data_IF_413006265052
#
_entry.id   IF_413006265052
#
_cell.length_a   1.000
_cell.length_b   1.000
_cell.length_c   1.000
_cell.angle_alpha   90.00
_cell.angle_beta   90.00
_cell.angle_gamma   90.00
#
_symmetry.space_group_name_H-M   'P 1'
#
loop_
_entity.id
_entity.type
_entity.pdbx_description
1 polymer ?
#
# COMPACT_ATOMS: atom_id res chain seq x y z
N UNK A 1 -50.24 17.60 -32.25
CA UNK A 1 -49.16 16.89 -31.51
C UNK A 1 -48.07 16.82 -31.79
N UNK A 2 -46.93 17.12 -30.49
CA UNK A 2 -45.45 17.55 -30.85
C UNK A 2 -44.78 16.71 -29.69
N UNK A 3 -44.10 15.85 -30.01
CA UNK A 3 -43.26 14.96 -29.09
C UNK A 3 -41.66 15.76 -28.69
N UNK A 4 -41.96 15.41 -27.65
CA UNK A 4 -40.67 15.75 -26.97
C UNK A 4 -39.70 15.15 -26.41
N UNK A 5 -38.56 14.91 -27.74
CA UNK A 5 -37.79 14.35 -27.30
C UNK A 5 -36.72 14.69 -26.22
N UNK A 6 -36.91 13.76 -24.75
CA UNK A 6 -35.84 13.89 -23.63
C UNK A 6 -34.41 13.58 -24.40
N UNK A 7 -33.38 14.58 -23.81
CA UNK A 7 -32.13 14.12 -24.39
C UNK A 7 -31.45 13.18 -23.26
N UNK A 8 -31.40 12.04 -23.08
CA UNK A 8 -30.56 10.99 -22.78
C UNK A 8 -28.64 12.08 -22.24
N UNK A 9 -28.92 12.30 -20.79
CA UNK A 9 -27.56 12.30 -19.96
C UNK A 9 -26.72 11.08 -19.90
N UNK A 10 -25.95 11.06 -20.53
CA UNK A 10 -24.94 9.73 -20.26
C UNK A 10 -24.11 10.16 -19.34
N UNK A 11 -23.95 9.51 -18.03
CA UNK A 11 -23.68 10.07 -16.91
C UNK A 11 -22.21 9.27 -16.97
N UNK A 12 -21.28 10.51 -17.42
CA UNK A 12 -19.75 9.83 -17.99
C UNK A 12 -18.76 9.48 -16.64
N UNK A 13 -19.37 10.08 -15.04
CA UNK A 13 -18.88 9.93 -13.95
C UNK A 13 -18.57 8.70 -13.47
N UNK A 14 -19.64 7.29 -13.86
CA UNK A 14 -19.17 5.85 -13.69
C UNK A 14 -18.12 4.98 -14.27
N UNK A 15 -18.18 5.69 -15.82
CA UNK A 15 -16.97 5.36 -16.30
C UNK A 15 -15.66 5.65 -16.30
N UNK A 16 -16.03 6.89 -15.78
CA UNK A 16 -14.45 7.40 -15.72
C UNK A 16 -14.07 6.87 -14.10
N UNK A 17 -14.99 6.55 -13.16
CA UNK A 17 -14.35 5.63 -12.13
C UNK A 17 -13.95 4.37 -12.28
N UNK A 18 -14.43 3.51 -13.31
CA UNK A 18 -14.31 2.28 -13.87
C UNK A 18 -12.87 2.60 -14.10
N UNK A 19 -12.87 3.31 -15.27
CA UNK A 19 -11.37 3.59 -16.02
C UNK A 19 -9.98 3.93 -15.33
N UNK A 20 -10.54 4.09 -13.89
CA UNK A 20 -9.96 4.92 -13.00
C UNK A 20 -9.15 3.42 -12.33
N UNK A 21 -10.05 2.52 -11.59
CA UNK A 21 -10.06 1.55 -11.09
C UNK A 21 -9.38 0.27 -11.91
N UNK A 22 -10.03 0.48 -13.02
CA UNK A 22 -8.99 -0.63 -14.10
C UNK A 22 -7.38 -0.19 -14.22
N UNK A 23 -6.60 1.17 -14.57
CA UNK A 23 -6.00 1.23 -14.47
C UNK A 23 -4.96 1.56 -13.22
N UNK A 24 -5.51 1.61 -11.66
CA UNK A 24 -4.98 1.22 -10.90
C UNK A 24 -4.98 -0.39 -10.61
N UNK A 25 -5.88 -1.14 -10.86
CA UNK A 25 -5.71 -2.76 -11.28
C UNK A 25 -4.43 -3.15 -11.81
N UNK A 26 -4.30 -2.64 -13.41
CA UNK A 26 -3.16 -2.93 -14.09
C UNK A 26 -2.10 -2.43 -13.19
N UNK A 27 -1.80 -0.84 -13.32
CA UNK A 27 -0.53 -0.25 -12.18
C UNK A 27 -0.14 -1.57 -10.96
N UNK A 28 -1.04 -2.19 -10.26
CA UNK A 28 -0.57 -3.07 -9.27
C UNK A 28 -0.67 -4.13 -9.83
N UNK A 29 -0.87 -4.78 -11.00
CA UNK A 29 -0.45 -5.99 -11.79
C UNK A 29 0.35 -6.00 -12.36
N UNK A 30 1.12 -4.82 -12.54
CA UNK A 30 2.36 -4.41 -12.95
C UNK A 30 3.81 -4.45 -12.03
N UNK A 31 3.39 -4.08 -11.07
CA UNK A 31 4.14 -3.86 -9.47
C UNK A 31 3.84 -5.17 -8.98
N UNK A 32 3.18 -5.74 -9.06
CA UNK A 32 3.01 -8.02 -8.50
C UNK A 32 4.14 -8.50 -9.14
N UNK A 33 4.88 -8.11 -10.02
CA UNK A 33 6.49 -8.72 -9.74
C UNK A 33 7.56 -8.53 -9.26
N UNK A 34 7.00 -8.72 -8.10
CA UNK A 34 8.08 -8.75 -6.53
C UNK A 34 9.20 -9.70 -6.93
N UNK A 35 10.15 -8.89 -7.31
CA UNK A 35 11.37 -8.74 -7.30
C UNK A 35 11.72 -9.07 -5.64
N UNK A 36 11.53 -9.89 -4.47
CA UNK A 36 11.71 -9.58 -2.93
C UNK A 36 13.27 -9.35 -3.36
N UNK A 37 13.68 -8.51 -2.55
CA UNK A 37 15.12 -8.20 -2.35
C UNK A 37 15.76 -9.42 -1.40
N UNK A 38 16.48 -9.96 -2.15
CA UNK A 38 16.71 -11.48 -1.15
C UNK A 38 17.90 -11.35 -0.15
N UNK A 39 17.35 -10.08 0.58
CA UNK A 39 17.48 -10.09 2.17
C UNK A 39 18.12 -11.10 2.46
N UNK A 40 18.22 -12.76 2.84
CA UNK A 40 18.44 -13.87 2.65
C UNK A 40 19.66 -14.82 2.43
N UNK A 41 19.79 -14.31 0.94
CA UNK A 41 21.05 -15.04 0.29
C UNK A 41 22.26 -14.38 0.27
N UNK A 42 22.78 -12.79 0.68
CA UNK A 42 23.78 -11.86 0.72
C UNK A 42 24.50 -12.32 0.40
N UNK A 43 24.48 -12.68 -1.66
CA UNK A 43 25.58 -13.26 -2.17
C UNK A 43 26.43 -12.52 -2.31
N UNK A 44 27.51 -12.39 -1.84
CA UNK A 44 28.64 -11.25 -1.71
C UNK A 44 28.91 -10.78 -0.33
N UNK A 45 28.20 -10.47 0.55
CA UNK A 45 28.74 -10.21 1.88
C UNK A 45 29.14 -11.10 2.73
N UNK A 46 30.47 -11.99 3.30
CA UNK A 46 30.55 -12.08 4.40
C UNK A 46 31.52 -11.99 5.35
N UNK A 47 30.95 -12.27 6.55
CA UNK A 47 31.80 -12.09 7.30
C UNK A 47 30.48 -11.40 8.47
N UNK A 48 30.86 -10.36 9.52
CA UNK A 48 29.94 -10.71 10.84
C UNK A 48 28.44 -9.62 10.49
N UNK A 49 28.58 -8.92 9.77
CA UNK A 49 27.51 -8.52 9.12
C UNK A 49 26.20 -9.31 8.69
N UNK A 50 26.15 -10.20 7.93
CA UNK A 50 25.75 -11.57 7.83
C UNK A 50 24.82 -12.15 8.95
N UNK A 51 26.20 -12.48 9.89
CA UNK A 51 25.56 -13.05 10.98
C UNK A 51 24.58 -11.90 11.90
N UNK A 52 24.32 -11.12 12.06
CA UNK A 52 23.89 -9.65 12.44
C UNK A 52 22.41 -10.07 11.82
N UNK A 53 22.72 -10.04 10.30
CA UNK A 53 21.14 -9.81 9.90
C UNK A 53 20.37 -10.87 9.38
N UNK A 54 21.00 -12.03 10.29
CA UNK A 54 20.85 -13.42 10.23
C UNK A 54 19.83 -13.69 11.59
N UNK A 55 20.33 -13.17 12.80
CA UNK A 55 19.39 -13.16 13.88
C UNK A 55 18.42 -11.64 13.92
N UNK A 56 19.07 -11.13 12.77
CA UNK A 56 17.39 -10.26 12.87
C UNK A 56 16.39 -10.96 12.27
N UNK A 57 16.45 -11.75 10.95
CA UNK A 57 15.92 -12.25 10.18
C UNK A 57 15.19 -13.15 11.16
N UNK A 58 15.76 -14.18 12.18
CA UNK A 58 15.15 -15.17 12.85
C UNK A 58 14.66 -14.95 14.52
N UNK A 59 14.14 -13.05 14.49
CA UNK A 59 13.26 -13.06 15.47
C UNK A 59 12.31 -13.59 15.14
N UNK A 60 11.56 -13.75 16.73
CA UNK A 60 10.51 -14.79 16.18
C UNK A 60 8.95 -13.90 15.85
N UNK A 61 7.89 -14.50 15.37
CA UNK A 61 6.65 -13.96 15.02
C UNK A 61 6.39 -12.81 15.53
N UNK A 62 6.03 -13.22 16.67
CA UNK A 62 6.11 -11.68 17.75
C UNK A 62 6.67 -10.74 17.51
N UNK A 63 7.58 -10.81 17.61
CA UNK A 63 8.55 -9.45 17.12
C UNK A 63 8.37 -8.90 15.94
N UNK A 64 8.13 -9.55 14.76
CA UNK A 64 8.18 -9.07 13.41
C UNK A 64 6.33 -8.22 13.60
N UNK A 65 5.65 -8.74 14.21
CA UNK A 65 4.54 -8.55 14.42
C UNK A 65 4.10 -7.14 14.77
N UNK A 66 5.46 -6.79 16.48
CA UNK A 66 5.42 -5.64 16.99
C UNK A 66 6.03 -4.02 16.68
N UNK A 67 6.99 -4.96 15.49
CA UNK A 67 7.18 -3.86 14.74
C UNK A 67 6.34 -3.15 13.53
N UNK A 68 5.65 -4.00 13.00
CA UNK A 68 4.74 -3.97 12.18
C UNK A 68 3.48 -2.71 12.60
N UNK A 69 3.47 -3.26 13.77
CA UNK A 69 2.06 -2.46 14.73
C UNK A 69 2.91 -1.38 14.89
N UNK A 70 4.40 -0.88 15.25
CA UNK A 70 4.47 0.36 15.66
C UNK A 70 4.49 1.31 14.14
N UNK A 71 5.49 0.40 13.67
CA UNK A 71 5.18 1.25 11.94
C UNK A 71 4.31 1.48 11.74
N UNK A 72 3.18 0.90 11.91
CA UNK A 72 1.40 1.07 10.82
C UNK A 72 1.49 2.26 11.79
N UNK A 73 1.32 2.09 13.12
CA UNK A 73 1.16 3.58 14.20
C UNK A 73 1.74 4.74 13.55
N UNK A 74 3.29 4.60 13.38
CA UNK A 74 3.77 6.02 13.40
C UNK A 74 3.27 6.39 11.94
N UNK A 75 3.19 5.17 10.91
CA UNK A 75 2.17 6.24 9.55
C UNK A 75 0.81 6.64 9.83
N UNK A 76 -0.03 6.03 10.92
CA UNK A 76 -1.04 6.61 11.47
C UNK A 76 -1.03 8.45 12.11
N UNK A 77 -0.21 8.45 12.49
CA UNK A 77 0.39 9.87 13.17
C UNK A 77 1.13 11.00 12.37
N UNK A 78 1.51 10.47 11.13
CA UNK A 78 2.13 11.51 10.61
C UNK A 78 1.17 11.47 9.28
N UNK A 79 0.24 10.72 8.95
CA UNK A 79 -1.45 11.21 8.55
C UNK A 79 -2.05 12.23 9.23
N UNK A 80 -2.62 11.85 10.49
CA UNK A 80 -2.73 12.68 10.98
C UNK A 80 -2.13 14.48 11.36
N UNK A 81 -1.02 13.93 11.14
CA UNK A 81 -0.08 15.61 11.42
C UNK A 81 -0.30 15.79 10.03
N UNK A 82 -0.53 15.56 8.97
CA UNK A 82 -0.71 15.76 7.47
C UNK A 82 -2.21 16.67 7.03
N UNK A 83 -2.85 16.40 8.55
CA UNK A 83 -3.98 17.68 8.23
C UNK A 83 -4.14 18.43 8.54
N UNK A 84 -2.83 19.58 9.39
CA UNK A 84 -2.16 20.44 9.54
C UNK A 84 -1.32 21.38 8.13
N UNK A 85 -1.30 20.38 7.29
CA UNK A 85 -0.55 21.28 6.38
C UNK A 85 -1.59 21.27 5.21
N UNK A 86 -2.92 21.08 5.44
CA UNK A 86 -4.09 21.59 4.18
C UNK A 86 -4.58 20.24 3.82
N UNK A 87 -6.20 20.75 3.21
CA UNK A 87 -6.87 19.24 3.24
C UNK A 87 -6.34 18.86 2.09
N UNK A 88 -5.69 18.95 0.93
CA UNK A 88 -5.85 17.81 -0.18
C UNK A 88 -4.35 16.86 0.19
N UNK A 89 -3.48 17.56 1.04
CA UNK A 89 -2.36 16.59 1.47
C UNK A 89 -2.75 15.58 2.52
N UNK A 90 -4.14 15.94 3.41
CA UNK A 90 -4.86 14.65 4.21
C UNK A 90 -5.55 14.07 3.19
N UNK A 91 -6.46 14.13 2.08
CA UNK A 91 -6.95 13.00 1.62
C UNK A 91 -6.11 12.17 0.62
N UNK A 92 -5.04 13.31 0.01
CA UNK A 92 -3.89 12.56 -0.75
C UNK A 92 -3.37 11.14 0.16
N UNK A 93 -2.63 11.71 1.14
CA UNK A 93 -2.10 10.88 2.31
C UNK A 93 -2.90 9.82 2.33
N UNK A 94 -4.26 10.25 3.03
CA UNK A 94 -5.22 9.03 3.19
C UNK A 94 -5.28 8.27 2.22
N UNK A 95 -5.46 8.37 0.68
CA UNK A 95 -6.10 7.62 -0.26
C UNK A 95 -4.84 7.10 -0.41
N UNK A 96 -3.53 7.00 -0.22
CA UNK A 96 -2.07 6.41 -0.60
C UNK A 96 -2.09 5.51 0.88
N UNK A 97 -2.11 6.09 2.07
CA UNK A 97 -1.93 4.52 3.03
C UNK A 97 -3.24 3.80 3.02
N UNK A 98 -4.34 3.88 3.04
CA UNK A 98 -5.38 2.90 2.51
C UNK A 98 -4.98 1.90 1.26
N UNK A 99 -4.50 2.79 0.21
CA UNK A 99 -4.33 1.68 -1.54
C UNK A 99 -2.77 1.18 -1.26
N UNK A 100 -1.84 1.42 -0.27
CA UNK A 100 -0.74 0.64 -0.13
C UNK A 100 -0.85 0.23 1.19
N UNK A 101 -0.91 1.07 2.14
CA UNK A 101 -0.07 0.93 3.76
C UNK A 101 -0.95 -0.12 4.57
N UNK A 102 -2.31 -0.02 4.06
CA UNK A 102 -2.98 -1.45 4.53
C UNK A 102 -3.04 -2.66 3.63
N UNK A 103 -2.74 -2.71 2.63
CA UNK A 103 -2.81 -4.35 1.68
C UNK A 103 -1.36 -4.55 1.99
N UNK A 104 -0.10 -3.43 1.86
CA UNK A 104 1.26 -4.23 3.10
C UNK A 104 1.28 -4.80 4.11
N UNK A 105 0.14 -4.25 5.00
CA UNK A 105 0.23 -4.21 6.51
C UNK A 105 -0.51 -5.79 6.55
N UNK A 106 -1.70 -5.76 5.93
CA UNK A 106 -2.55 -6.74 5.33
C UNK A 106 -1.51 -8.06 5.08
N UNK A 107 -0.80 -8.25 3.85
CA UNK A 107 0.01 -8.88 3.70
C UNK A 107 1.11 -9.57 4.39
N UNK A 108 1.92 -8.28 5.48
CA UNK A 108 2.62 -8.69 6.79
C UNK A 108 1.74 -9.48 7.53
N UNK A 109 0.98 -9.41 7.65
CA UNK A 109 -0.61 -10.41 8.87
C UNK A 109 -0.27 -11.31 8.43
N UNK A 110 -0.91 -11.38 7.43
CA UNK A 110 -1.17 -12.61 6.85
C UNK A 110 -0.31 -13.59 6.38
N UNK A 111 0.93 -13.71 6.29
CA UNK A 111 2.10 -14.60 6.04
C UNK A 111 2.95 -14.52 7.50
N UNK A 112 2.02 -14.65 8.37
CA UNK A 112 2.39 -15.17 9.55
C UNK A 112 1.73 -16.64 9.92
N UNK A 113 1.32 -17.17 9.08
CA UNK A 113 0.92 -18.46 9.35
C UNK A 113 1.62 -19.70 8.68
#
# INVERSE_FOLDING_TARGET
TTAFVRPFTFHRKPLAAFALLALLALGLGIAMPGYALDLVAFTGITGPMVSALTQIAALGPGIKAQVGFVGFTVALISLAALRNFGPVLFYVGLAIFGAVGLVIAGAIMGAVI
#
